data_IF_609678088885
#
_entry.id   IF_609678088885
#
_cell.length_a   1.000
_cell.length_b   1.000
_cell.length_c   1.000
_cell.angle_alpha   90.00
_cell.angle_beta   90.00
_cell.angle_gamma   90.00
#
_symmetry.space_group_name_H-M   'P 1'
#
loop_
_entity.id
_entity.type
_entity.pdbx_description
1 polymer ?
#
# COMPACT_ATOMS: atom_id res chain seq x y z
N UNK A 1 -20.65 -11.53 14.10
CA UNK A 1 -20.22 -10.46 12.68
C UNK A 1 -18.70 -10.07 12.41
N UNK A 2 -17.97 -10.19 12.07
CA UNK A 2 -16.75 -9.88 12.23
C UNK A 2 -15.99 -8.80 11.05
N UNK A 3 -16.55 -7.75 11.03
CA UNK A 3 -16.44 -6.88 10.46
C UNK A 3 -15.16 -5.76 10.67
N UNK A 4 -14.48 -6.04 11.45
CA UNK A 4 -13.59 -5.21 12.05
C UNK A 4 -12.48 -4.69 11.16
N UNK A 5 -11.98 -5.67 10.02
CA UNK A 5 -10.91 -5.31 8.91
C UNK A 5 -11.31 -4.90 7.38
N UNK A 6 -12.48 -4.43 7.25
CA UNK A 6 -12.64 -3.82 5.95
C UNK A 6 -12.38 -2.41 6.03
N UNK A 7 -12.38 -1.30 6.73
CA UNK A 7 -12.63 0.04 7.03
C UNK A 7 -11.24 0.20 6.71
N UNK A 8 -10.00 -0.19 7.83
CA UNK A 8 -8.66 -0.04 7.55
C UNK A 8 -8.08 -0.12 6.59
N UNK A 9 -7.43 -0.96 5.75
CA UNK A 9 -7.48 -0.81 4.73
C UNK A 9 -7.78 0.17 3.34
N UNK A 10 -9.16 0.32 3.10
CA UNK A 10 -9.47 1.17 2.07
C UNK A 10 -9.32 2.58 2.75
N UNK A 11 -9.28 2.73 3.55
CA UNK A 11 -8.76 4.16 4.53
C UNK A 11 -7.31 4.24 4.35
N UNK A 12 -6.40 3.16 4.46
CA UNK A 12 -5.05 3.33 4.46
C UNK A 12 -4.25 3.29 2.88
N UNK A 13 -5.45 3.28 1.69
CA UNK A 13 -5.08 3.45 0.37
C UNK A 13 -5.38 4.75 -0.39
N UNK A 14 -6.47 5.20 0.04
CA UNK A 14 -7.00 6.92 0.37
C UNK A 14 -6.09 7.39 0.59
N UNK A 15 -5.41 7.19 1.90
CA UNK A 15 -4.34 7.84 2.80
C UNK A 15 -3.24 8.16 1.92
N UNK A 16 -2.73 6.74 1.03
CA UNK A 16 -1.70 6.32 0.03
C UNK A 16 -1.95 7.33 -1.17
N UNK A 17 -3.20 7.59 -1.52
CA UNK A 17 -3.51 8.53 -2.86
C UNK A 17 -3.17 9.87 -2.75
N UNK A 18 -3.56 10.19 -1.46
CA UNK A 18 -3.77 11.58 -1.08
C UNK A 18 -2.33 12.26 -0.76
N UNK A 19 -1.42 11.39 -0.51
CA UNK A 19 -0.02 11.33 -0.01
C UNK A 19 0.66 11.33 -1.67
N UNK A 20 -0.05 11.09 -2.57
CA UNK A 20 0.89 10.95 -3.95
C UNK A 20 1.00 9.63 -4.69
N UNK A 21 0.60 8.29 -4.56
CA UNK A 21 0.81 7.21 -4.44
C UNK A 21 -0.37 6.83 -5.55
N UNK A 22 0.22 6.98 -6.80
CA UNK A 22 -0.49 6.23 -7.89
C UNK A 22 -0.67 4.38 -7.48
N UNK A 23 -2.10 3.76 -7.67
CA UNK A 23 -2.30 2.46 -7.60
C UNK A 23 -2.63 1.97 -8.70
N UNK A 24 -1.67 1.52 -9.42
CA UNK A 24 -1.98 0.52 -10.67
C UNK A 24 -3.26 -0.88 -10.12
N UNK A 25 -4.18 -1.12 -10.92
CA UNK A 25 -4.71 -2.40 -10.48
C UNK A 25 -5.35 -2.39 -9.15
N UNK A 26 -5.51 -1.35 -8.74
CA UNK A 26 -6.51 -1.48 -7.42
C UNK A 26 -7.37 -1.82 -6.74
N UNK A 27 -8.27 -2.66 -7.78
CA UNK A 27 -9.39 -3.16 -8.03
C UNK A 27 -8.50 -4.95 -6.83
N UNK A 28 -8.32 -5.61 -8.31
CA UNK A 28 -6.96 -6.66 -8.15
C UNK A 28 -6.19 -6.48 -6.28
N UNK A 29 -5.52 -5.12 -5.83
CA UNK A 29 -5.16 -5.22 -4.87
C UNK A 29 -5.96 -4.85 -4.00
N UNK A 30 -7.10 -4.57 -4.20
CA UNK A 30 -8.12 -4.66 -3.02
C UNK A 30 -8.81 -5.66 -2.53
N UNK A 31 -9.25 -5.86 -3.54
CA UNK A 31 -9.53 -8.01 -3.49
C UNK A 31 -8.50 -8.88 -2.84
N UNK A 32 -7.11 -8.90 -3.37
CA UNK A 32 -6.55 -9.87 -2.59
C UNK A 32 -6.41 -9.45 -1.03
N UNK A 33 -6.17 -8.14 -0.96
CA UNK A 33 -5.94 -7.69 0.90
C UNK A 33 -7.08 -8.03 2.08
N UNK A 34 -8.28 -8.11 0.97
CA UNK A 34 -9.78 -8.31 1.49
C UNK A 34 -9.92 -9.89 1.55
N UNK A 35 -9.46 -10.74 0.51
CA UNK A 35 -9.11 -12.08 0.75
C UNK A 35 -8.57 -12.57 1.90
N UNK A 36 -6.98 -12.21 2.22
CA UNK A 36 -5.87 -11.93 3.29
C UNK A 36 -6.55 -11.75 4.56
N UNK A 37 -6.47 -13.06 5.16
CA UNK A 37 -6.78 -12.53 6.71
C UNK A 37 -5.95 -12.02 7.49
N UNK A 38 -4.36 -11.47 6.70
CA UNK A 38 -3.51 -10.79 7.07
C UNK A 38 -3.27 -9.43 6.13
N UNK A 39 -4.38 -8.44 5.99
CA UNK A 39 -4.22 -7.64 4.79
C UNK A 39 -2.51 -6.88 4.71
N UNK A 40 -2.04 -6.67 5.77
CA UNK A 40 -0.99 -6.02 5.79
C UNK A 40 0.29 -6.95 5.52
N UNK A 41 0.44 -7.82 5.94
CA UNK A 41 1.57 -8.78 5.62
C UNK A 41 1.41 -9.15 3.96
N UNK A 42 0.03 -9.11 3.36
CA UNK A 42 -0.62 -9.04 2.15
C UNK A 42 0.16 -7.94 0.94
N UNK A 43 -0.49 -6.89 1.38
CA UNK A 43 0.17 -5.48 1.42
C UNK A 43 1.76 -5.74 0.91
N UNK A 44 2.29 -6.12 2.03
CA UNK A 44 4.08 -6.07 1.67
C UNK A 44 4.39 -6.77 0.70
N UNK A 45 4.12 -7.99 0.64
CA UNK A 45 3.98 -9.40 -0.31
C UNK A 45 3.96 -8.85 -1.65
N UNK A 46 2.71 -7.82 -1.74
CA UNK A 46 1.72 -7.67 -3.01
C UNK A 46 2.72 -5.90 -3.39
N UNK A 47 3.19 -4.88 -2.60
CA UNK A 47 4.44 -3.86 -2.83
C UNK A 47 5.71 -4.85 -3.45
N UNK A 48 5.84 -5.79 -3.19
CA UNK A 48 7.77 -6.39 -3.71
C UNK A 48 7.04 -7.51 -4.65
N UNK A 49 5.98 -8.28 -5.05
CA UNK A 49 5.67 -9.13 -6.10
C UNK A 49 4.46 -8.74 -6.46
N UNK A 50 3.74 -7.70 -6.57
CA UNK A 50 2.56 -7.32 -6.96
C UNK A 50 2.84 -7.17 -8.47
N UNK A 51 3.97 -6.58 -9.06
CA UNK A 51 4.36 -6.42 -10.31
C UNK A 51 3.83 -7.70 -11.49
N UNK A 52 4.39 -8.43 -10.53
CA UNK A 52 3.55 -9.69 -11.22
C UNK A 52 2.64 -10.20 -11.72
N UNK A 53 1.25 -9.90 -10.98
CA UNK A 53 0.38 -9.60 -11.20
C UNK A 53 -0.87 -8.16 -11.47
N UNK A 54 0.16 -7.47 -12.08
CA UNK A 54 -0.09 -6.10 -12.37
C UNK A 54 -0.38 -4.82 -11.18
N UNK A 55 -0.30 -5.18 -9.94
CA UNK A 55 -0.36 -3.91 -9.63
C UNK A 55 1.09 -3.36 -9.16
N UNK A 56 1.14 -1.92 -9.55
CA UNK A 56 2.24 -1.06 -8.85
C UNK A 56 1.86 -0.09 -8.29
N UNK A 57 3.03 0.30 -7.29
CA UNK A 57 3.04 1.63 -7.10
C UNK A 57 3.68 2.65 -7.06
N UNK A 58 3.23 3.74 -7.52
CA UNK A 58 4.12 4.93 -8.62
C UNK A 58 3.81 6.19 -8.32
N UNK A 59 4.98 7.13 -8.07
CA UNK A 59 4.71 8.11 -7.81
C UNK A 59 4.00 9.18 -8.85
N UNK A 60 3.09 10.23 -8.13
CA UNK A 60 2.05 10.64 -9.34
C UNK A 60 2.88 11.68 -10.23
N UNK A 61 4.53 11.80 -10.18
CA UNK A 61 5.07 12.61 -10.70
C UNK A 61 5.50 14.15 -10.49
N UNK A 62 4.94 14.35 -9.14
CA UNK A 62 5.30 15.40 -8.71
C UNK A 62 5.81 15.43 -7.09
N UNK A 63 6.37 13.95 -6.66
CA UNK A 63 7.01 13.41 -5.74
C UNK A 63 6.16 13.22 -4.69
N UNK A 64 6.05 11.79 -4.26
CA UNK A 64 5.10 11.26 -3.02
C UNK A 64 5.62 12.09 -1.85
N UNK A 65 4.66 12.61 -1.10
CA UNK A 65 4.82 12.91 0.10
C UNK A 65 5.35 11.92 1.03
N UNK A 66 6.60 11.68 1.04
CA UNK A 66 6.95 10.80 1.99
C UNK A 66 6.75 10.77 3.30
N UNK A 67 6.33 11.98 3.77
CA UNK A 67 6.34 11.96 5.66
C UNK A 67 4.74 11.72 5.91
N UNK A 68 4.08 11.80 4.77
CA UNK A 68 2.40 11.04 4.89
C UNK A 68 2.76 10.23 4.62
N UNK A 69 3.22 9.24 3.78
CA UNK A 69 3.33 8.06 3.96
C UNK A 69 3.82 7.26 5.09
N UNK A 70 5.05 7.86 5.68
CA UNK A 70 5.32 7.48 7.06
C UNK A 70 4.62 7.69 7.89
N UNK A 71 3.80 8.23 7.77
CA UNK A 71 2.64 8.81 9.18
C UNK A 71 1.80 8.13 9.08
N UNK A 72 0.90 7.33 7.42
CA UNK A 72 0.37 6.62 7.62
C UNK A 72 1.02 5.37 8.20
N UNK A 73 1.34 4.97 7.45
CA UNK A 73 2.44 3.33 7.99
C UNK A 73 2.36 3.66 9.45
N UNK A 74 3.16 4.60 9.81
CA UNK A 74 2.88 4.84 11.35
C UNK A 74 1.44 4.55 12.19
N UNK A 75 0.83 5.02 11.55
CA UNK A 75 -0.35 5.00 12.24
C UNK A 75 -1.34 4.04 11.77
N UNK A 76 -1.07 2.80 11.17
CA UNK A 76 -1.68 1.49 11.00
C UNK A 76 -1.00 0.57 11.57
N UNK A 77 0.43 1.18 12.16
CA UNK A 77 1.92 -0.07 13.07
C UNK A 77 1.81 -0.64 12.09
N UNK A 78 2.32 0.10 11.25
CA UNK A 78 3.23 -1.31 9.99
C UNK A 78 4.77 -1.28 10.81
N UNK A 79 5.47 -2.63 10.59
CA UNK A 79 6.92 -2.95 10.62
C UNK A 79 7.33 -1.55 9.72
N UNK A 80 8.40 -1.22 10.10
CA UNK A 80 9.35 -0.40 9.54
C UNK A 80 10.24 -1.35 8.22
N UNK A 81 10.05 -2.41 8.28
CA UNK A 81 10.41 -3.13 7.23
C UNK A 81 9.92 -3.11 6.15
N UNK A 82 8.57 -2.93 6.17
CA UNK A 82 7.47 -3.62 4.92
C UNK A 82 7.55 -2.00 4.51
N UNK A 83 7.73 -0.70 5.46
CA UNK A 83 7.58 1.30 4.90
C UNK A 83 8.60 0.69 3.87
N UNK A 84 10.11 0.45 4.39
CA UNK A 84 11.47 -0.18 3.71
C UNK A 84 11.06 -0.24 2.17
N UNK A 85 10.44 -1.56 2.20
CA UNK A 85 9.81 -2.65 1.08
C UNK A 85 9.29 -1.47 0.16
N UNK A 86 7.86 -0.89 0.43
CA UNK A 86 7.20 -0.10 -0.13
C UNK A 86 7.94 1.36 -0.69
N UNK A 87 8.80 1.86 -0.21
CA UNK A 87 9.14 2.98 -0.50
C UNK A 87 10.46 2.33 -1.45
N UNK A 88 11.14 1.40 -1.83
CA UNK A 88 12.36 0.86 -2.58
C UNK A 88 11.36 0.72 -4.17
N UNK A 89 10.30 -0.11 -3.72
CA UNK A 89 9.47 -0.77 -4.69
C UNK A 89 9.15 0.78 -5.46
N UNK A 90 8.54 1.78 -4.69
CA UNK A 90 8.24 3.32 -5.45
C UNK A 90 9.72 3.74 -6.17
N UNK A 91 11.21 3.49 -5.61
CA UNK A 91 12.16 4.55 -6.06
C UNK A 91 12.10 3.21 -7.58
N UNK A 92 12.26 2.58 -7.18
CA UNK A 92 12.84 1.48 -8.45
C UNK A 92 11.65 1.56 -9.84
N UNK A 93 10.56 3.04 -9.71
CA UNK A 93 9.91 2.87 -11.08
C UNK A 93 10.83 4.09 -11.47
N UNK A 94 11.49 4.48 -11.16
CA UNK A 94 12.71 6.09 -11.12
C UNK A 94 13.66 6.18 -12.68
#
# INVERSE_FOLDING_TARGET
MGSLSNESFDDFLDSLKRAGVVISNEQELRERLAEAQRWRYAFTTLASNGRQIGIRFQDQGNGVNSAEIHRTFAAYEFPERSEAVFAASLKAEH
#
